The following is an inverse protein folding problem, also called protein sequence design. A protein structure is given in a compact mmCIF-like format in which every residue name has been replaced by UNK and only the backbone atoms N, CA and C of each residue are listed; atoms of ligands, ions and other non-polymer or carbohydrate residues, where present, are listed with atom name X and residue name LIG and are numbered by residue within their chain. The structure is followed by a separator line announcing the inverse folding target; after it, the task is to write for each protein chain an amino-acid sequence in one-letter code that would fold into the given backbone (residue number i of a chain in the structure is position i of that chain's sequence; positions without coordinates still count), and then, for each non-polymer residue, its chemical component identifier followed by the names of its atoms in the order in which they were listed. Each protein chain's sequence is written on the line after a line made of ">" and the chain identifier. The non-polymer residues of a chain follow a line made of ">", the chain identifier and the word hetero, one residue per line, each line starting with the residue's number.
data_IF_850721690618
#
_entry.id   IF_850721690618
#
_cell.length_a   1.000
_cell.length_b   1.000
_cell.length_c   1.000
_cell.angle_alpha   90.00
_cell.angle_beta   90.00
_cell.angle_gamma   90.00
#
_symmetry.space_group_name_H-M   'P 1'
#
loop_
_entity.id
_entity.type
_entity.pdbx_description
1 polymer ?
#
# COMPACT_ATOMS: atom_id res chain seq x y z
N UNK A 1 -4.44 8.66 -18.82
CA UNK A 1 -5.52 8.74 -19.00
C UNK A 1 -5.42 9.87 -20.06
N UNK A 2 -6.10 10.20 -20.89
CA UNK A 2 -6.38 11.56 -21.37
C UNK A 2 -7.12 12.89 -20.51
N UNK A 3 -8.44 11.95 -19.39
CA UNK A 3 -8.56 12.75 -18.63
C UNK A 3 -8.56 11.71 -17.23
N UNK A 4 -7.64 12.45 -16.30
CA UNK A 4 -7.39 12.30 -15.43
C UNK A 4 -7.84 13.10 -14.28
N UNK A 5 -9.04 12.87 -13.74
CA UNK A 5 -9.32 13.27 -12.40
C UNK A 5 -9.75 12.55 -11.08
N UNK A 6 -8.58 12.67 -10.38
CA UNK A 6 -8.82 12.19 -8.76
C UNK A 6 -10.21 12.53 -8.05
N UNK A 7 -10.44 13.72 -7.93
CA UNK A 7 -11.65 13.56 -7.45
C UNK A 7 -13.20 12.97 -7.91
N UNK A 8 -13.16 13.15 -9.12
CA UNK A 8 -14.18 11.94 -9.52
C UNK A 8 -14.51 10.15 -9.47
N UNK A 9 -12.83 10.01 -9.81
CA UNK A 9 -12.23 8.83 -9.45
C UNK A 9 -12.67 8.09 -8.07
N UNK A 10 -12.11 8.84 -6.85
CA UNK A 10 -12.36 8.87 -5.51
C UNK A 10 -14.14 8.34 -5.31
N UNK A 11 -14.97 9.25 -5.70
CA UNK A 11 -16.52 9.72 -5.60
C UNK A 11 -16.73 8.33 -5.98
N UNK A 12 -16.45 7.48 -7.22
CA UNK A 12 -16.81 6.54 -8.10
C UNK A 12 -16.45 5.39 -7.56
N UNK A 13 -15.26 5.37 -6.81
CA UNK A 13 -14.44 4.43 -5.81
C UNK A 13 -15.62 3.93 -4.40
N UNK A 14 -15.37 5.28 -3.82
CA UNK A 14 -16.89 5.39 -2.78
C UNK A 14 -18.03 4.53 -2.79
N UNK A 15 -18.57 5.32 -4.19
CA UNK A 15 -19.92 4.51 -4.52
C UNK A 15 -19.67 3.15 -4.88
N UNK A 16 -18.25 2.73 -5.56
CA UNK A 16 -18.79 1.33 -5.52
C UNK A 16 -18.23 0.38 -4.08
N UNK A 17 -18.29 0.93 -3.38
CA UNK A 17 -17.92 0.51 -1.69
C UNK A 17 -16.43 0.15 -1.38
N UNK A 18 -15.59 0.81 -2.13
CA UNK A 18 -14.19 0.54 -2.08
C UNK A 18 -14.16 1.44 0.24
N UNK A 19 -13.27 -0.15 0.00
CA UNK A 19 -13.03 0.71 1.83
C UNK A 19 -11.89 1.40 1.99
N UNK A 20 -11.03 2.09 1.02
CA UNK A 20 -9.80 3.01 0.76
C UNK A 20 -9.43 3.43 -0.19
N UNK A 21 -8.46 4.62 -0.64
CA UNK A 21 -8.03 5.07 -1.81
C UNK A 21 -6.33 4.49 -1.68
N UNK A 22 -6.17 4.22 -2.82
CA UNK A 22 -4.43 4.07 -3.11
C UNK A 22 -4.10 5.19 -4.23
N UNK A 23 -3.33 6.30 -3.79
CA UNK A 23 -3.24 7.45 -4.36
C UNK A 23 -1.68 7.51 -4.70
N UNK A 24 -1.05 7.59 -5.90
CA UNK A 24 -0.39 7.37 -6.65
C UNK A 24 0.23 9.32 -6.86
N UNK A 25 1.95 9.29 -5.71
CA UNK A 25 1.87 10.77 -6.01
C UNK A 25 3.58 10.78 -6.53
N UNK A 26 4.03 9.51 -6.61
CA UNK A 26 5.61 9.77 -7.59
C UNK A 26 5.14 10.29 -9.32
N UNK A 27 6.02 11.71 -9.56
CA UNK A 27 5.69 12.22 -10.01
C UNK A 27 6.79 11.60 -11.79
N UNK A 28 7.87 10.69 -11.48
CA UNK A 28 9.29 10.26 -11.89
C UNK A 28 8.51 9.07 -13.19
N UNK A 29 7.59 8.58 -12.15
CA UNK A 29 7.96 7.18 -12.90
C UNK A 29 6.24 6.20 -13.03
N UNK A 30 5.45 6.92 -12.04
CA UNK A 30 4.15 6.78 -12.55
C UNK A 30 3.23 7.75 -12.25
N UNK A 31 3.54 9.46 -12.91
CA UNK A 31 2.92 9.93 -13.47
C UNK A 31 2.01 10.87 -11.95
N UNK A 32 2.17 10.57 -11.35
CA UNK A 32 1.21 11.05 -9.97
C UNK A 32 1.96 12.51 -9.40
N UNK A 33 1.18 13.19 -8.51
CA UNK A 33 1.12 14.17 -7.69
C UNK A 33 0.28 14.08 -6.35
N UNK A 34 1.53 15.23 -5.41
CA UNK A 34 0.59 15.45 -4.39
C UNK A 34 -0.82 15.80 -4.27
N UNK A 35 -0.71 16.99 -5.15
CA UNK A 35 -2.18 17.40 -5.76
C UNK A 35 -3.30 16.31 -5.58
N UNK A 36 -3.17 14.85 -6.67
CA UNK A 36 -3.83 13.80 -7.08
C UNK A 36 -4.29 13.46 -5.56
N UNK A 37 -3.41 13.43 -4.65
CA UNK A 37 -3.50 12.69 -3.07
C UNK A 37 -4.48 13.60 -2.65
N UNK A 38 -4.51 15.19 -2.31
CA UNK A 38 -5.27 16.02 -1.90
C UNK A 38 -6.55 16.09 -2.53
N UNK A 39 -6.70 16.46 -3.91
CA UNK A 39 -8.08 15.87 -4.52
C UNK A 39 -8.92 15.01 -4.36
N UNK A 40 -8.47 13.78 -4.30
CA UNK A 40 -8.97 12.43 -3.99
C UNK A 40 -9.39 12.55 -2.55
N UNK A 41 -8.12 12.69 -1.60
CA UNK A 41 -9.04 12.77 -0.06
C UNK A 41 -10.05 13.92 -0.10
N UNK A 42 -10.31 15.19 -0.40
CA UNK A 42 -11.45 15.97 -0.22
C UNK A 42 -12.69 15.84 -1.06
N UNK A 43 -12.52 14.89 -2.02
CA UNK A 43 -13.93 14.19 -2.76
C UNK A 43 -14.39 13.76 -1.60
N UNK A 44 -14.08 12.47 -0.92
CA UNK A 44 -15.09 11.44 -0.15
C UNK A 44 -13.97 11.44 1.40
N UNK A 45 -14.96 10.29 2.19
CA UNK A 45 -14.55 10.23 3.45
C UNK A 45 -13.89 9.04 3.97
N UNK A 46 -13.17 8.42 2.92
CA UNK A 46 -12.62 7.41 2.56
C UNK A 46 -11.07 7.54 3.13
N UNK A 47 -10.56 6.46 4.12
CA UNK A 47 -9.09 6.43 4.43
C UNK A 47 -8.16 6.49 2.75
N UNK A 48 -7.20 7.40 2.86
CA UNK A 48 -6.39 7.41 1.41
C UNK A 48 -4.95 6.69 2.02
N UNK A 49 -4.30 5.56 1.45
CA UNK A 49 -2.58 5.87 1.41
C UNK A 49 -2.06 6.57 0.48
N UNK A 50 -1.07 7.23 0.61
CA UNK A 50 -0.07 7.68 -0.01
C UNK A 50 1.19 6.52 -0.62
N UNK A 51 0.74 6.32 -1.99
CA UNK A 51 1.72 5.61 -2.79
C UNK A 51 2.70 6.22 -3.30
N UNK A 52 4.00 5.93 -2.85
CA UNK A 52 5.66 6.39 -3.18
C UNK A 52 6.33 6.00 -2.95
N UNK A 53 7.74 5.94 -3.33
CA UNK A 53 8.68 5.58 -2.59
C UNK A 53 9.19 6.29 -1.48
N UNK A 54 8.62 6.01 -0.09
CA UNK A 54 9.28 6.31 0.84
C UNK A 54 10.88 5.97 1.37
N UNK A 55 11.53 7.16 1.38
CA UNK A 55 13.16 6.78 1.03
C UNK A 55 13.63 7.77 2.57
N UNK A 56 12.93 8.77 3.07
CA UNK A 56 13.34 9.66 3.94
C UNK A 56 12.14 10.12 5.09
N UNK A 57 12.34 10.06 5.95
CA UNK A 57 11.20 10.53 7.30
C UNK A 57 10.93 11.87 6.67
N UNK A 58 11.10 12.63 6.20
CA UNK A 58 10.56 13.70 5.74
C UNK A 58 9.16 13.47 4.85
N UNK A 59 9.69 12.49 4.03
CA UNK A 59 8.08 12.62 3.83
C UNK A 59 6.72 11.60 4.23
N UNK A 60 7.56 10.80 4.77
CA UNK A 60 6.24 10.71 5.99
C UNK A 60 5.56 12.08 6.67
N UNK A 61 6.53 12.92 7.57
CA UNK A 61 5.91 14.56 7.72
C UNK A 61 5.36 14.69 6.89
N UNK A 62 5.40 15.31 5.81
CA UNK A 62 4.29 15.41 4.09
C UNK A 62 3.42 14.62 3.87
N UNK A 63 3.55 13.25 4.08
CA UNK A 63 2.31 12.57 3.63
C UNK A 63 1.12 13.03 4.68
N UNK A 64 1.76 13.43 6.01
CA UNK A 64 0.65 13.86 7.14
C UNK A 64 0.12 14.99 6.78
N UNK A 65 1.17 15.64 6.16
CA UNK A 65 0.44 17.31 5.87
C UNK A 65 -0.19 17.56 5.10
N UNK A 66 0.10 16.39 3.36
CA UNK A 66 -1.30 16.26 2.92
C UNK A 66 -2.68 15.77 2.78
N UNK A 67 -2.60 14.98 4.30
CA UNK A 67 -3.95 14.41 4.53
C UNK A 67 -4.08 13.15 4.25
N UNK A 68 -2.89 12.52 3.93
CA UNK A 68 -2.73 10.41 3.92
C UNK A 68 -2.98 10.04 5.41
N UNK A 69 -4.06 8.77 5.61
CA UNK A 69 -4.04 8.00 6.54
C UNK A 69 -3.32 6.70 6.52
N UNK A 70 -2.34 6.98 5.77
CA UNK A 70 -1.65 5.20 5.40
C UNK A 70 -0.23 6.15 4.53
N UNK A 71 1.14 5.59 4.78
CA UNK A 71 1.78 5.12 3.69
C UNK A 71 2.83 3.82 3.27
N UNK A 72 3.07 4.02 2.24
CA UNK A 72 3.56 2.66 1.85
C UNK A 72 4.88 2.46 2.27
N UNK A 73 5.81 1.19 2.61
CA UNK A 73 6.80 0.97 3.02
C UNK A 73 7.41 -0.69 2.35
N UNK A 74 8.23 0.03 0.96
CA UNK A 74 8.45 -1.19 -0.12
C UNK A 74 9.76 -1.77 1.02
N UNK A 75 9.74 -2.56 1.23
CA UNK A 75 11.15 -3.98 1.96
C UNK A 75 11.90 -3.91 1.11
N UNK A 76 11.41 -4.16 -0.48
CA UNK A 76 12.39 -4.54 -1.74
C UNK A 76 13.68 -3.39 -1.74
N UNK A 77 13.23 -2.20 -1.36
CA UNK A 77 14.05 -0.75 -1.97
C UNK A 77 14.59 -0.08 -0.54
N UNK A 78 14.74 -0.62 0.78
CA UNK A 78 15.02 0.06 1.98
C UNK A 78 15.84 -1.34 2.94
N UNK A 79 16.79 -0.03 3.37
CA UNK A 79 17.68 -1.24 4.46
C UNK A 79 16.80 -1.38 5.83
N UNK A 80 17.06 -2.23 6.74
CA UNK A 80 16.44 -2.61 7.87
C UNK A 80 16.07 -1.54 8.87
N UNK A 81 17.48 -0.48 8.91
CA UNK A 81 17.36 0.71 9.95
C UNK A 81 16.30 1.56 8.73
N UNK A 82 16.69 2.12 7.76
CA UNK A 82 15.68 2.42 7.18
C UNK A 82 14.15 2.55 7.36
N UNK A 83 14.24 1.37 7.27
CA UNK A 83 12.33 0.96 7.51
C UNK A 83 12.17 0.87 8.92
N UNK A 84 12.89 0.53 10.01
CA UNK A 84 12.36 1.61 11.21
C UNK A 84 12.55 2.88 11.46
N UNK A 85 13.40 3.39 11.04
CA UNK A 85 13.39 4.84 11.06
C UNK A 85 12.26 5.45 10.70
N UNK A 86 11.62 5.03 9.40
CA UNK A 86 10.30 5.89 8.67
C UNK A 86 9.29 4.84 9.05
N UNK A 87 8.88 3.86 9.92
CA UNK A 87 8.36 3.44 10.96
C UNK A 87 7.89 4.01 11.81
N UNK A 88 9.25 4.20 12.99
CA UNK A 88 8.99 5.38 14.18
C UNK A 88 8.78 6.58 13.78
N UNK A 89 9.11 6.83 11.99
CA UNK A 89 8.53 8.65 12.33
C UNK A 89 6.63 8.65 11.71
N UNK A 90 5.97 7.49 10.94
CA UNK A 90 4.80 7.38 10.80
C UNK A 90 4.10 7.55 12.61
N UNK A 91 4.83 6.38 13.35
CA UNK A 91 4.18 6.65 14.74
C UNK A 91 4.02 7.92 15.49
N UNK A 92 5.00 8.45 15.23
CA UNK A 92 4.55 10.03 15.94
C UNK A 92 3.83 10.65 15.30
N UNK A 93 3.50 10.60 13.87
CA UNK A 93 2.46 11.23 13.34
C UNK A 93 1.33 10.72 13.08
N UNK A 94 1.12 10.01 13.74
CA UNK A 94 -0.04 8.90 13.87
C UNK A 94 -0.88 8.38 12.16
N UNK A 95 0.44 8.33 11.65
CA UNK A 95 -0.07 7.50 10.64
C UNK A 95 0.36 5.70 10.08
N UNK A 96 -1.12 5.10 9.72
CA UNK A 96 -0.91 3.66 9.53
C UNK A 96 0.08 3.71 7.91
N UNK A 97 1.05 2.22 8.29
CA UNK A 97 1.84 1.86 7.33
C UNK A 97 1.28 0.97 6.89
N UNK A 98 1.40 0.48 5.58
CA UNK A 98 1.18 -0.81 5.20
C UNK A 98 2.59 -0.96 4.54
N UNK A 99 3.06 -2.45 5.01
CA UNK A 99 4.32 -2.92 4.57
C UNK A 99 4.73 -3.99 2.95
N UNK A 100 5.08 -3.48 1.97
CA UNK A 100 5.23 -4.15 0.68
C UNK A 100 5.84 -4.84 0.60
N UNK A 101 5.68 -6.55 0.64
CA UNK A 101 6.82 -7.62 0.44
C UNK A 101 6.71 -8.40 -0.78
N UNK A 102 7.36 -8.70 -1.24
CA UNK A 102 7.61 -9.59 -2.75
C UNK A 102 7.49 -11.19 -2.32
N UNK A 103 8.06 -12.00 -1.32
CA UNK A 103 8.86 -13.32 -1.00
C UNK A 103 9.02 -13.50 0.52
N UNK A 104 9.50 -14.35 0.83
CA UNK A 104 9.57 -14.41 2.10
C UNK A 104 10.81 -13.75 2.89
N UNK A 105 11.91 -13.54 2.43
CA UNK A 105 12.88 -12.99 3.09
C UNK A 105 12.42 -11.36 3.06
N UNK A 106 11.75 -11.30 2.18
CA UNK A 106 10.96 -9.54 2.75
C UNK A 106 9.92 -9.55 3.61
N UNK A 107 9.37 -10.62 3.70
CA UNK A 107 8.12 -10.91 4.99
C UNK A 107 9.08 -10.82 6.12
N UNK A 108 10.11 -11.55 6.12
CA UNK A 108 10.73 -11.62 7.38
C UNK A 108 10.84 -10.81 8.05
N UNK A 109 12.08 -9.91 7.00
CA UNK A 109 12.20 -8.14 7.26
C UNK A 109 11.08 -7.61 8.21
N UNK A 110 9.62 -7.69 7.20
CA UNK A 110 8.56 -6.81 7.51
C UNK A 110 8.08 -7.12 9.17
N UNK A 111 7.87 -8.17 9.14
CA UNK A 111 7.86 -8.94 10.17
C UNK A 111 8.21 -8.11 11.88
N UNK A 112 9.82 -7.87 11.57
CA UNK A 112 10.72 -7.21 12.78
C UNK A 112 9.65 -6.25 12.80
N UNK A 113 9.05 -4.99 12.16
CA UNK A 113 8.90 -3.62 12.22
C UNK A 113 7.84 -3.88 13.55
N UNK A 114 6.86 -5.07 13.38
CA UNK A 114 5.58 -4.97 14.32
C UNK A 114 4.72 -4.33 14.13
N UNK A 115 4.12 -3.80 12.81
CA UNK A 115 3.34 -3.11 11.83
C UNK A 115 1.98 -4.02 12.11
N UNK A 116 0.65 -3.39 11.44
CA UNK A 116 -0.01 -4.12 12.17
C UNK A 116 -0.90 -4.85 10.08
N UNK A 117 -0.35 -4.14 9.46
CA UNK A 117 -0.54 -4.55 7.73
C UNK A 117 0.40 -4.95 7.22
N UNK A 118 0.44 -5.91 6.27
CA UNK A 118 1.21 -6.17 5.59
C UNK A 118 0.90 -6.53 4.03
N UNK A 119 1.42 -5.72 2.69
CA UNK A 119 0.73 -5.55 2.07
C UNK A 119 1.86 -7.07 0.91
N UNK A 120 1.19 -8.11 0.33
CA UNK A 120 2.20 -8.71 -0.88
C UNK A 120 1.29 -8.64 -2.40
N UNK A 121 2.61 -7.85 -2.67
CA UNK A 121 2.97 -7.59 -4.17
C UNK A 121 3.01 -9.05 -4.82
N UNK A 122 2.05 -9.64 -6.04
CA UNK A 122 1.88 -10.39 -6.44
C UNK A 122 2.23 -10.08 -7.83
N UNK A 123 3.47 -8.98 -8.16
CA UNK A 123 4.23 -8.51 -9.42
C UNK A 123 5.69 -8.94 -9.08
N UNK A 124 5.79 -10.07 -9.25
CA UNK A 124 7.14 -10.14 -9.44
C UNK A 124 8.06 -8.65 -10.12
N UNK A 125 8.89 -8.13 -9.87
CA UNK A 125 9.05 -7.13 -10.08
C UNK A 125 10.42 -7.50 -10.89
N UNK A 126 10.99 -8.30 -10.85
CA UNK A 126 12.18 -8.75 -11.73
C UNK A 126 11.51 -8.89 -13.52
N UNK A 127 10.66 -10.22 -12.98
CA UNK A 127 10.18 -11.00 -14.29
C UNK A 127 9.00 -10.32 -14.71
N UNK A 128 8.36 -9.49 -14.37
CA UNK A 128 7.01 -8.70 -14.82
C UNK A 128 5.63 -9.97 -14.74
N UNK A 129 6.04 -10.97 -13.99
CA UNK A 129 5.11 -11.87 -13.97
C UNK A 129 4.09 -11.84 -12.45
N UNK A 130 2.61 -12.17 -13.03
CA UNK A 130 2.04 -11.39 -11.28
C UNK A 130 1.01 -13.42 -11.41
N UNK A 131 0.91 -12.93 -10.06
CA UNK A 131 0.22 -14.35 -9.73
C UNK A 131 -0.08 -14.42 -8.67
N UNK A 132 -1.12 -14.05 -8.17
CA UNK A 132 -2.10 -14.69 -6.75
C UNK A 132 -1.30 -15.80 -5.68
N UNK A 133 -0.71 -16.89 -6.40
CA UNK A 133 0.00 -17.78 -5.19
C UNK A 133 1.24 -17.06 -4.48
N UNK A 134 1.65 -15.91 -5.37
CA UNK A 134 2.85 -15.29 -4.27
C UNK A 134 1.64 -14.72 -2.93
N UNK A 135 0.55 -14.38 -2.99
CA UNK A 135 0.02 -14.06 -1.51
C UNK A 135 -0.60 -15.42 -0.90
N UNK A 136 -0.97 -16.35 -1.52
CA UNK A 136 -1.13 -17.71 -0.89
C UNK A 136 0.01 -18.33 -0.60
N UNK A 137 1.00 -18.19 -1.14
CA UNK A 137 1.98 -18.92 -0.22
C UNK A 137 2.66 -18.28 0.86
N UNK A 138 3.10 -17.28 0.83
CA UNK A 138 2.91 -16.58 2.24
C UNK A 138 2.17 -16.35 2.73
N UNK A 139 0.95 -16.79 2.89
CA UNK A 139 0.46 -16.58 4.05
C UNK A 139 0.09 -17.44 5.40
N UNK A 140 0.32 -18.22 5.27
CA UNK A 140 0.95 -19.35 6.18
C UNK A 140 2.18 -19.20 7.54
N UNK A 141 3.09 -17.80 6.56
CA UNK A 141 3.93 -17.34 7.35
C UNK A 141 3.87 -15.76 8.22
N UNK A 142 2.55 -15.70 8.02
CA UNK A 142 1.87 -14.42 8.43
C UNK A 142 1.38 -14.37 9.74
N UNK A 143 1.73 -13.92 10.91
CA UNK A 143 0.62 -13.67 11.87
C UNK A 143 -0.85 -13.46 12.25
N UNK A 144 -1.76 -14.58 12.62
CA UNK A 144 -3.23 -13.78 12.52
C UNK A 144 -3.55 -12.78 13.26
N UNK A 145 -2.81 -11.99 13.94
CA UNK A 145 -3.11 -10.47 14.52
C UNK A 145 -2.85 -9.41 13.18
N UNK A 146 -2.35 -9.99 11.59
CA UNK A 146 -1.90 -8.70 10.92
C UNK A 146 -3.06 -8.83 10.05
N UNK A 147 -3.26 -7.82 9.65
CA UNK A 147 -4.19 -7.62 8.53
C UNK A 147 -3.47 -7.90 7.10
N UNK A 148 -3.75 -8.87 6.25
CA UNK A 148 -2.87 -9.06 4.80
C UNK A 148 -3.62 -7.88 4.07
N UNK A 149 -3.09 -7.10 2.87
CA UNK A 149 -4.09 -6.89 2.19
C UNK A 149 -2.86 -7.35 0.63
N UNK A 150 -3.86 -7.69 -0.58
CA UNK A 150 -3.17 -8.65 -1.28
C UNK A 150 -3.37 -7.39 -2.51
N UNK A 151 -1.66 -7.42 -3.61
CA UNK A 151 -1.75 -6.20 -4.40
C UNK A 151 -1.04 -6.66 -5.69
N UNK A 152 -2.16 -6.32 -6.53
CA UNK A 152 -1.67 -6.37 -8.04
C UNK A 152 -2.23 -8.10 -8.22
N UNK A 153 -2.50 -7.87 -9.99
CA UNK A 153 -3.10 -8.96 -10.16
C UNK A 153 -4.35 -9.81 -10.02
N UNK A 154 -5.60 -9.08 -9.68
CA UNK A 154 -6.49 -9.82 -9.11
C UNK A 154 -7.81 -9.24 -10.06
N UNK A 155 -7.87 -10.43 -10.78
CA UNK A 155 -8.88 -9.97 -12.22
C UNK A 155 -9.82 -10.27 -12.28
N UNK A 156 -10.28 -11.62 -11.29
CA UNK A 156 -11.50 -12.05 -11.62
C UNK A 156 -12.24 -12.51 -10.14
N UNK A 157 -13.37 -12.81 -10.19
CA UNK A 157 -14.15 -12.78 -8.91
C UNK A 157 -14.20 -14.22 -8.08
N UNK A 158 -13.21 -15.13 -9.08
CA UNK A 158 -12.78 -16.54 -8.18
C UNK A 158 -11.52 -16.19 -7.51
N UNK A 159 -10.51 -15.25 -8.04
CA UNK A 159 -9.81 -14.71 -7.25
C UNK A 159 -10.19 -14.10 -5.83
N UNK A 160 -11.09 -13.29 -5.80
CA UNK A 160 -11.51 -12.41 -4.70
C UNK A 160 -12.05 -13.23 -4.05
N UNK A 161 -12.84 -14.35 -4.47
CA UNK A 161 -13.24 -15.80 -3.68
C UNK A 161 -12.38 -16.03 -3.13
N UNK A 162 -11.39 -16.76 -3.57
CA UNK A 162 -10.22 -17.16 -2.96
C UNK A 162 -9.48 -16.50 -1.88
N UNK A 163 -8.91 -15.50 -2.30
CA UNK A 163 -8.38 -14.40 -0.87
C UNK A 163 -9.19 -14.29 -0.11
N UNK A 164 -10.59 -13.57 -0.36
CA UNK A 164 -11.57 -13.52 0.69
C UNK A 164 -11.84 -14.95 1.92
N UNK A 165 -11.67 -16.02 1.09
CA UNK A 165 -11.65 -17.48 2.31
C UNK A 165 -10.30 -17.88 3.14
N UNK A 166 -9.27 -16.96 2.73
CA UNK A 166 -8.06 -16.71 3.23
C UNK A 166 -7.87 -15.73 4.61
N UNK A 167 -8.80 -14.77 4.97
CA UNK A 167 -8.97 -13.61 5.55
C UNK A 167 -7.61 -12.71 5.00
N UNK A 168 -8.07 -12.03 3.50
CA UNK A 168 -7.31 -11.61 2.86
C UNK A 168 -8.09 -10.50 2.38
#
# INVERSE_FOLDING_TARGET
>A
REHYVPAEIARSYAAGGAACLSVLTDERYFQGADAHLVEARNACALPVIRKDFMVDPWQIYESRALGADCVLLIVAGLEDLQMQELADAARRVDLDVLVEVHNREELERALRLRLPMVGINNRDLKKFVTSIDTTLGLLRDIPADRLVVSESGINSREQVATLRGRNV
#
